data_IF_065017658751
#
_entry.id   IF_065017658751
#
_cell.length_a   1.000
_cell.length_b   1.000
_cell.length_c   1.000
_cell.angle_alpha   90.00
_cell.angle_beta   90.00
_cell.angle_gamma   90.00
#
_symmetry.space_group_name_H-M   'P 1'
#
loop_
_entity.id
_entity.type
_entity.pdbx_description
1 polymer ?
#
# COMPACT_ATOMS: atom_id res chain seq x y z
N UNK A 1 38.64 -0.54 16.79
CA UNK A 1 37.12 -1.07 17.02
C UNK A 1 36.98 -2.35 17.53
N UNK A 2 37.42 -3.58 17.42
CA UNK A 2 37.49 -4.67 17.97
C UNK A 2 37.19 -4.53 19.47
N UNK A 3 38.14 -3.53 20.15
CA UNK A 3 38.32 -3.54 21.48
C UNK A 3 37.69 -2.12 22.21
N UNK A 4 36.34 -1.93 21.38
CA UNK A 4 35.60 -0.51 21.85
C UNK A 4 34.49 -1.24 23.01
N UNK A 5 34.53 -0.01 23.54
CA UNK A 5 33.29 -1.11 24.49
C UNK A 5 31.78 -1.02 23.93
N UNK A 6 30.89 -1.99 23.97
CA UNK A 6 29.41 -1.76 23.85
C UNK A 6 28.59 -0.38 24.26
N UNK A 7 27.95 -0.05 22.81
CA UNK A 7 27.26 1.08 23.27
C UNK A 7 26.10 1.16 24.12
N UNK A 8 26.53 1.43 25.41
CA UNK A 8 25.28 1.92 26.17
C UNK A 8 24.05 2.26 25.60
N UNK A 9 23.99 3.13 24.80
CA UNK A 9 22.68 3.52 23.64
C UNK A 9 21.82 2.86 22.86
N UNK A 10 22.74 1.82 22.72
CA UNK A 10 22.41 1.05 21.24
C UNK A 10 21.16 -0.53 22.05
N UNK A 11 19.90 0.83 22.00
CA UNK A 11 18.97 -0.34 22.37
C UNK A 11 18.22 -1.31 21.10
N UNK A 12 18.32 -2.60 21.37
CA UNK A 12 17.60 -3.47 20.27
C UNK A 12 16.93 -4.62 21.20
N UNK A 13 15.77 -5.03 20.47
CA UNK A 13 15.47 -6.42 20.84
C UNK A 13 16.19 -7.57 21.17
N UNK A 14 16.68 -7.97 22.43
CA UNK A 14 17.81 -8.86 22.57
C UNK A 14 16.79 -10.62 22.98
N UNK A 15 15.66 -10.39 22.88
CA UNK A 15 14.84 -11.48 23.42
C UNK A 15 14.46 -12.40 21.73
N UNK A 16 14.20 -13.33 22.10
CA UNK A 16 14.24 -14.90 21.18
C UNK A 16 12.96 -15.03 20.50
N UNK A 17 11.84 -14.45 19.41
CA UNK A 17 10.78 -14.70 19.19
C UNK A 17 10.97 -14.95 17.58
N UNK A 18 9.25 -15.48 17.48
CA UNK A 18 8.82 -16.18 16.03
C UNK A 18 7.88 -15.70 15.59
N UNK A 19 7.59 -14.67 14.58
CA UNK A 19 6.47 -14.07 13.99
C UNK A 19 5.75 -14.14 12.65
N UNK A 20 4.94 -14.43 12.65
CA UNK A 20 4.33 -14.78 10.83
C UNK A 20 2.80 -13.85 10.98
N UNK A 21 3.35 -12.82 9.75
CA UNK A 21 1.70 -12.91 8.78
C UNK A 21 1.73 -12.91 7.79
N UNK A 22 0.28 -13.61 7.59
CA UNK A 22 0.17 -13.67 6.20
C UNK A 22 -1.37 -13.13 6.24
N UNK A 23 -1.52 -12.42 4.97
CA UNK A 23 -3.43 -11.82 4.70
C UNK A 23 -3.13 -11.67 3.42
N UNK A 24 -3.94 -12.40 2.80
CA UNK A 24 -4.81 -12.15 1.24
C UNK A 24 -5.66 -11.34 0.94
N UNK A 25 -5.34 -10.24 0.24
CA UNK A 25 -6.54 -9.13 -0.26
C UNK A 25 -7.00 -9.55 -1.00
N UNK A 26 -8.39 -8.50 -1.61
CA UNK A 26 -8.88 -8.17 -3.02
C UNK A 26 -8.51 -7.49 -3.67
N UNK A 27 -7.58 -7.74 -4.71
CA UNK A 27 -7.17 -6.47 -5.61
C UNK A 27 -7.73 -6.94 -7.10
N UNK A 28 -7.81 -5.65 -7.37
CA UNK A 28 -8.89 -5.89 -8.78
C UNK A 28 -7.80 -6.49 -9.91
N UNK A 29 -8.02 -7.11 -10.50
CA UNK A 29 -6.59 -7.43 -11.99
C UNK A 29 -6.66 -6.44 -13.00
N UNK A 30 -5.73 -6.79 -13.59
CA UNK A 30 -5.38 -4.97 -14.32
C UNK A 30 -6.50 -4.55 -15.43
N UNK A 31 -7.13 -5.58 -16.08
CA UNK A 31 -7.98 -5.31 -16.97
C UNK A 31 -9.55 -4.66 -16.72
N UNK A 32 -9.79 -5.36 -15.51
CA UNK A 32 -10.77 -5.02 -14.37
C UNK A 32 -10.69 -3.61 -14.14
N UNK A 33 -9.68 -3.34 -12.94
CA UNK A 33 -9.20 -1.69 -12.93
C UNK A 33 -9.09 -0.88 -13.98
N UNK A 34 -8.69 -1.10 -15.02
CA UNK A 34 -8.56 -0.44 -16.22
C UNK A 34 -10.53 -0.02 -16.99
N UNK A 35 -11.63 -1.22 -17.06
CA UNK A 35 -12.67 -0.80 -16.90
C UNK A 35 -13.40 -0.13 -16.33
N UNK A 36 -13.18 -0.45 -14.88
CA UNK A 36 -14.00 0.64 -14.17
C UNK A 36 -13.25 2.04 -13.74
N UNK A 37 -12.27 1.83 -14.04
CA UNK A 37 -11.28 3.16 -14.16
C UNK A 37 -12.32 4.03 -15.07
N UNK A 38 -11.59 3.43 -16.63
CA UNK A 38 -13.01 4.10 -17.89
C UNK A 38 -14.05 4.47 -17.56
N UNK A 39 -14.59 3.37 -16.68
CA UNK A 39 -16.30 3.98 -16.61
C UNK A 39 -16.45 5.28 -16.23
N UNK A 40 -16.43 5.10 -14.88
CA UNK A 40 -16.18 6.17 -13.66
C UNK A 40 -15.74 7.82 -14.17
N UNK A 41 -14.70 7.55 -15.17
CA UNK A 41 -13.94 9.16 -15.75
C UNK A 41 -14.39 9.43 -16.45
N UNK A 42 -15.41 9.20 -16.95
CA UNK A 42 -15.67 9.14 -18.09
C UNK A 42 -16.16 10.85 -18.52
N UNK A 43 -15.34 11.31 -18.95
CA UNK A 43 -16.10 12.80 -19.41
C UNK A 43 -15.13 13.65 -18.45
N UNK A 44 -14.08 13.14 -17.84
CA UNK A 44 -13.12 14.09 -16.79
C UNK A 44 -11.92 13.74 -17.38
N UNK A 45 -10.72 15.10 -16.80
CA UNK A 45 -9.39 14.82 -17.08
C UNK A 45 -8.70 14.26 -15.58
N UNK A 46 -8.20 12.34 -15.99
CA UNK A 46 -8.29 11.74 -14.77
C UNK A 46 -6.83 11.04 -14.97
N UNK A 47 -5.80 11.63 -13.95
CA UNK A 47 -4.68 11.07 -14.07
C UNK A 47 -4.74 10.09 -12.72
N UNK A 48 -3.85 9.03 -12.60
CA UNK A 48 -4.10 8.53 -11.51
C UNK A 48 -2.57 7.18 -11.89
N UNK A 49 -2.39 6.50 -10.57
CA UNK A 49 -1.14 5.78 -10.13
C UNK A 49 -1.89 4.68 -8.86
N UNK A 50 -2.18 3.28 -9.77
CA UNK A 50 -2.12 2.45 -8.85
C UNK A 50 -1.04 1.61 -8.77
N UNK A 51 -0.55 1.41 -7.07
CA UNK A 51 0.07 0.29 -6.76
C UNK A 51 -0.87 -0.87 -6.04
N UNK A 52 -0.91 -2.33 -6.53
CA UNK A 52 -0.95 -2.95 -5.72
C UNK A 52 -0.53 -4.37 -6.10
N UNK A 53 -0.66 -5.45 -4.65
CA UNK A 53 -0.13 -6.66 -4.94
C UNK A 53 0.52 -6.58 -3.42
N UNK A 54 1.13 -8.27 -3.81
CA UNK A 54 1.97 -8.63 -2.07
C UNK A 54 2.89 -7.88 -1.45
N UNK A 55 2.66 -7.08 -0.48
CA UNK A 55 3.78 -6.61 0.29
C UNK A 55 4.54 -7.85 1.25
N UNK A 56 5.67 -8.38 0.82
CA UNK A 56 6.90 -8.60 1.54
C UNK A 56 7.93 -8.44 2.86
N UNK A 57 8.13 -8.47 4.01
CA UNK A 57 8.79 -8.29 4.60
C UNK A 57 9.48 -9.46 5.63
N UNK A 58 10.58 -9.80 5.46
CA UNK A 58 11.62 -10.71 6.35
C UNK A 58 12.41 -10.07 7.28
N UNK A 59 12.62 -10.82 8.42
CA UNK A 59 13.29 -10.21 9.75
C UNK A 59 14.05 -11.83 9.95
N UNK A 60 15.57 -10.88 10.81
CA UNK A 60 15.91 -12.36 11.34
C UNK A 60 17.25 -11.06 12.23
N UNK A 61 17.43 -12.33 13.44
CA UNK A 61 18.46 -11.00 14.35
C UNK A 61 19.48 -12.30 14.91
N UNK A 62 20.92 -11.89 15.32
CA UNK A 62 21.47 -12.74 15.67
C UNK A 62 21.08 -13.72 17.44
N UNK A 63 20.25 -12.13 17.75
CA UNK A 63 20.15 -13.32 19.00
C UNK A 63 18.73 -14.65 18.73
N UNK A 64 18.77 -14.90 17.54
CA UNK A 64 17.51 -16.20 16.99
C UNK A 64 16.25 -15.60 16.80
N UNK A 65 15.60 -14.41 16.39
CA UNK A 65 14.33 -13.72 16.57
C UNK A 65 14.08 -14.18 14.84
N UNK A 66 12.97 -14.19 14.73
CA UNK A 66 12.61 -14.60 12.92
C UNK A 66 11.64 -13.56 13.14
N UNK A 67 10.93 -12.74 11.70
CA UNK A 67 9.86 -12.08 11.27
C UNK A 67 9.48 -12.50 10.30
N UNK A 68 8.14 -12.83 9.98
CA UNK A 68 7.89 -12.57 8.38
C UNK A 68 6.21 -12.12 8.11
N UNK A 69 6.19 -11.15 7.52
CA UNK A 69 5.11 -10.32 6.56
C UNK A 69 5.01 -10.22 5.62
N UNK A 70 3.49 -10.47 5.00
CA UNK A 70 3.18 -10.77 3.73
C UNK A 70 1.53 -10.82 3.55
N UNK A 71 1.91 -9.29 2.87
CA UNK A 71 0.13 -9.13 2.96
C UNK A 71 -0.04 -8.57 1.37
N UNK A 72 -1.05 -8.80 1.17
CA UNK A 72 -1.91 -7.73 -0.54
C UNK A 72 -2.28 -6.58 -0.17
N UNK A 73 -1.97 -5.55 -0.65
CA UNK A 73 -2.33 -4.03 -0.45
C UNK A 73 -2.48 -3.27 -1.66
N UNK A 74 -3.51 -2.10 -1.74
CA UNK A 74 -2.96 -1.30 -2.60
C UNK A 74 -3.47 -0.38 -1.83
N UNK A 75 -2.73 0.99 -3.34
CA UNK A 75 -2.65 1.98 -3.03
C UNK A 75 -2.78 2.74 -4.37
N UNK A 76 -4.68 3.51 -4.52
CA UNK A 76 -4.83 4.23 -5.50
C UNK A 76 -4.56 5.49 -5.17
N UNK A 77 -4.04 6.47 -5.75
CA UNK A 77 -4.08 8.22 -5.75
C UNK A 77 -4.55 8.11 -7.44
N UNK A 78 -5.21 9.39 -7.19
CA UNK A 78 -5.77 10.20 -8.54
C UNK A 78 -5.65 11.50 -8.55
N UNK A 79 -5.73 12.73 -9.46
CA UNK A 79 -6.44 13.95 -9.57
C UNK A 79 -7.07 13.87 -10.63
N UNK A 80 -8.17 14.75 -10.35
CA UNK A 80 -9.05 15.31 -11.48
C UNK A 80 -8.96 16.89 -11.80
N UNK A 81 -8.84 16.78 -12.67
CA UNK A 81 -8.45 18.45 -13.13
C UNK A 81 -9.86 19.01 -14.01
N UNK A 82 -10.21 20.43 -13.61
CA UNK A 82 -11.10 21.36 -13.97
C UNK A 82 -10.54 21.79 -15.68
N UNK A 83 -11.58 22.68 -16.46
CA UNK A 83 -10.89 23.09 -17.33
C UNK A 83 -9.89 24.69 -17.09
N UNK A 84 -9.89 25.10 -15.48
CA UNK A 84 -9.04 26.34 -15.20
C UNK A 84 -7.83 26.20 -14.89
N UNK A 85 -7.58 24.44 -15.04
CA UNK A 85 -6.45 23.90 -14.52
C UNK A 85 -6.00 23.77 -12.77
N UNK A 86 -7.20 23.71 -12.34
CA UNK A 86 -7.38 23.03 -10.72
C UNK A 86 -7.67 21.83 -10.77
N UNK A 87 -7.05 20.75 -9.37
CA UNK A 87 -7.04 19.62 -9.45
C UNK A 87 -7.53 19.44 -8.22
N UNK A 88 -8.26 17.99 -7.88
CA UNK A 88 -8.73 17.30 -6.73
C UNK A 88 -7.79 16.15 -6.37
N UNK A 89 -7.22 16.24 -5.58
CA UNK A 89 -6.35 14.98 -5.25
C UNK A 89 -6.82 14.13 -4.23
N UNK A 90 -7.49 13.10 -4.68
CA UNK A 90 -8.05 11.81 -3.52
C UNK A 90 -7.10 10.08 -4.09
N UNK A 91 -7.53 9.73 -2.83
CA UNK A 91 -6.42 8.69 -2.77
C UNK A 91 -7.52 7.39 -1.66
N UNK A 92 -7.59 6.13 -2.69
CA UNK A 92 -8.14 5.01 -1.85
C UNK A 92 -6.80 3.93 -1.42
N UNK A 93 -6.84 3.69 -0.58
CA UNK A 93 -5.39 2.50 0.15
C UNK A 93 -6.50 1.16 0.77
N UNK A 94 -5.98 0.16 0.79
CA UNK A 94 -6.79 -0.82 1.44
C UNK A 94 -6.39 -2.52 0.88
N UNK A 95 -6.65 -3.13 1.57
CA UNK A 95 -6.66 -4.36 1.36
C UNK A 95 -8.05 -5.74 0.66
N UNK A 96 -9.01 -4.91 0.53
CA UNK A 96 -10.38 -5.31 -0.13
C UNK A 96 -10.93 -4.27 -0.46
N UNK A 97 -10.60 -4.57 -2.04
CA UNK A 97 -11.14 -3.61 -3.14
C UNK A 97 -12.77 -3.68 -3.56
N UNK A 98 -12.92 -2.69 -4.27
CA UNK A 98 -14.54 -2.38 -4.36
C UNK A 98 -14.65 -1.59 -5.02
N UNK A 99 -15.55 -2.20 -6.27
CA UNK A 99 -15.76 -1.38 -7.49
C UNK A 99 -16.78 0.19 -7.22
N UNK A 100 -17.41 -0.23 -6.35
CA UNK A 100 -18.23 0.68 -5.88
C UNK A 100 -17.92 1.99 -4.45
N UNK A 101 -16.64 1.27 -4.17
CA UNK A 101 -15.88 2.35 -3.15
C UNK A 101 -15.38 3.23 -3.82
N UNK A 102 -14.81 2.49 -4.90
CA UNK A 102 -13.90 3.59 -5.88
C UNK A 102 -14.45 4.41 -6.69
N UNK A 103 -15.61 4.07 -7.29
CA UNK A 103 -16.93 4.94 -8.08
C UNK A 103 -17.55 5.92 -7.15
N UNK A 104 -17.40 5.98 -5.84
CA UNK A 104 -18.08 7.02 -4.97
C UNK A 104 -16.98 7.80 -4.85
N UNK A 105 -15.79 7.50 -4.50
CA UNK A 105 -15.25 8.36 -4.60
C UNK A 105 -14.44 9.16 -5.48
N UNK A 106 -15.00 8.52 -6.83
CA UNK A 106 -14.50 9.50 -8.05
C UNK A 106 -15.67 10.49 -8.32
N UNK A 107 -17.35 10.19 -7.64
CA UNK A 107 -18.22 11.01 -7.76
C UNK A 107 -18.39 12.17 -6.61
N UNK A 108 -17.53 12.01 -5.61
CA UNK A 108 -17.23 12.79 -4.34
C UNK A 108 -16.34 13.69 -4.79
N UNK A 109 -15.56 13.54 -5.64
CA UNK A 109 -13.75 14.24 -6.10
C UNK A 109 -14.56 15.54 -7.08
#
# INVERSE_FOLDING_TARGET
>A
LRDAQDDPHLLFDTSSWVQETRRTGRLPNADGLARIVAECARGLDFVGFYAGGTLARGFASSTGSRGWYEVENFNFSWSLYDPSGRAIKTVHAGDDWRDAAFAAKVDAA
#
